data_IF_267325155979
#
_entry.id   IF_267325155979
#
_cell.length_a   1.000
_cell.length_b   1.000
_cell.length_c   1.000
_cell.angle_alpha   90.00
_cell.angle_beta   90.00
_cell.angle_gamma   90.00
#
_symmetry.space_group_name_H-M   'P 1'
#
loop_
_entity.id
_entity.type
_entity.pdbx_description
1 polymer ?
#
# COMPACT_ATOMS: atom_id res chain seq x y z
N UNK A 1 -14.29 -5.16 -20.16
CA UNK A 1 -13.77 -4.38 -19.13
C UNK A 1 -12.89 -4.83 -18.53
N UNK A 2 -12.60 -6.39 -18.14
CA UNK A 2 -10.78 -6.60 -17.80
C UNK A 2 -9.96 -6.50 -18.30
N UNK A 3 -9.76 -6.48 -20.07
CA UNK A 3 -8.60 -5.85 -20.46
C UNK A 3 -8.35 -4.29 -20.08
N UNK A 4 -9.61 -3.38 -20.00
CA UNK A 4 -8.97 -2.32 -19.90
C UNK A 4 -8.51 -2.05 -18.45
N UNK A 5 -9.04 -2.79 -17.79
CA UNK A 5 -8.63 -3.05 -16.33
C UNK A 5 -7.12 -3.06 -16.34
N UNK A 6 -6.65 -4.02 -16.77
CA UNK A 6 -5.50 -4.69 -17.23
C UNK A 6 -4.58 -3.53 -17.84
N UNK A 7 -4.76 -3.31 -18.87
CA UNK A 7 -4.29 -1.78 -19.04
C UNK A 7 -3.68 -0.60 -18.47
N UNK A 8 -4.29 -0.39 -17.50
CA UNK A 8 -4.13 0.31 -16.32
C UNK A 8 -2.73 0.15 -15.89
N UNK A 9 -1.84 1.47 -15.71
CA UNK A 9 -0.50 1.33 -14.83
C UNK A 9 -1.05 1.92 -13.26
N UNK A 10 0.04 1.33 -12.71
CA UNK A 10 0.51 1.34 -11.33
C UNK A 10 -0.71 2.73 -10.79
N UNK A 11 -1.69 2.65 -10.23
CA UNK A 11 -2.22 4.09 -9.39
C UNK A 11 -2.07 3.89 -7.95
N UNK A 12 -2.32 5.23 -7.30
CA UNK A 12 -2.78 4.91 -5.49
C UNK A 12 -3.89 4.58 -5.09
N UNK A 13 -4.96 4.76 -5.93
CA UNK A 13 -6.17 4.52 -5.46
C UNK A 13 -6.89 3.60 -6.61
N UNK A 14 -8.05 2.97 -6.73
CA UNK A 14 -9.10 1.97 -7.92
C UNK A 14 -10.11 2.10 -6.53
N UNK A 15 -11.04 2.87 -7.17
CA UNK A 15 -12.19 2.98 -6.70
C UNK A 15 -13.33 2.18 -7.58
N UNK A 16 -14.71 1.35 -6.45
CA UNK A 16 -15.14 0.82 -7.15
C UNK A 16 -17.07 1.47 -6.60
N UNK A 17 -17.27 1.91 -7.88
CA UNK A 17 -18.89 2.08 -8.24
C UNK A 17 -20.09 0.94 -8.14
N UNK A 18 -20.97 1.02 -7.36
CA UNK A 18 -21.63 -0.22 -7.62
C UNK A 18 -22.77 -0.42 -6.70
N UNK A 19 -23.98 -1.21 -6.94
CA UNK A 19 -24.70 -2.18 -6.35
C UNK A 19 -24.58 -3.40 -5.74
N UNK A 20 -26.09 -3.64 -5.17
CA UNK A 20 -25.74 -4.73 -5.37
C UNK A 20 -25.89 -6.28 -6.22
N UNK A 21 -26.27 -5.87 -7.22
CA UNK A 21 -26.17 -5.91 -8.82
C UNK A 21 -25.04 -6.44 -9.40
N UNK A 22 -24.43 -5.77 -9.03
CA UNK A 22 -22.84 -6.00 -9.38
C UNK A 22 -21.65 -6.55 -9.12
N UNK A 23 -22.27 -7.20 -7.77
CA UNK A 23 -21.26 -7.98 -7.26
C UNK A 23 -20.42 -9.28 -7.80
N UNK A 24 -20.93 -9.61 -8.65
CA UNK A 24 -20.33 -11.07 -9.66
C UNK A 24 -18.81 -9.96 -10.52
N UNK A 25 -19.69 -8.56 -10.74
CA UNK A 25 -18.66 -8.11 -11.92
C UNK A 25 -17.33 -7.55 -11.29
N UNK A 26 -17.93 -7.05 -10.11
CA UNK A 26 -16.98 -6.17 -8.86
C UNK A 26 -15.76 -7.70 -7.76
N UNK A 27 -16.14 -8.71 -7.99
CA UNK A 27 -15.55 -9.98 -7.51
C UNK A 27 -14.38 -10.23 -8.47
N UNK A 28 -15.18 -10.11 -9.54
CA UNK A 28 -14.01 -10.56 -11.29
C UNK A 28 -13.10 -9.58 -11.26
N UNK A 29 -13.21 -8.37 -10.84
CA UNK A 29 -12.56 -7.08 -11.52
C UNK A 29 -11.05 -6.75 -9.71
N UNK A 30 -11.85 -7.41 -8.62
CA UNK A 30 -11.08 -7.40 -7.76
C UNK A 30 -9.09 -7.56 -7.74
N UNK A 31 -9.01 -8.82 -8.10
CA UNK A 31 -7.96 -9.44 -7.63
C UNK A 31 -7.06 -8.62 -8.81
N UNK A 32 -7.52 -7.77 -9.97
CA UNK A 32 -6.63 -6.84 -10.89
C UNK A 32 -6.20 -5.64 -10.67
N UNK A 33 -7.72 -5.44 -9.54
CA UNK A 33 -7.54 -3.56 -8.84
C UNK A 33 -6.34 -3.82 -7.72
N UNK A 34 -6.41 -5.08 -7.16
CA UNK A 34 -5.84 -5.17 -5.61
C UNK A 34 -4.10 -5.12 -6.08
N UNK A 35 -3.87 -5.79 -7.60
CA UNK A 35 -2.02 -5.59 -8.50
C UNK A 35 -1.62 -3.88 -8.86
N UNK A 36 -2.80 -3.27 -9.09
CA UNK A 36 -2.81 -1.79 -9.75
C UNK A 36 -2.43 -0.70 -8.39
N UNK A 37 -3.57 -1.03 -7.16
CA UNK A 37 -3.69 0.19 -6.99
C UNK A 37 -3.23 -0.07 -4.84
N UNK A 38 -3.36 0.91 -3.99
CA UNK A 38 -3.00 0.36 -2.83
C UNK A 38 -3.97 0.26 -2.49
N UNK A 39 -4.93 1.35 -2.25
CA UNK A 39 -6.07 1.29 -1.98
C UNK A 39 -7.44 1.39 -2.48
N UNK A 40 -8.43 0.58 -2.05
CA UNK A 40 -9.63 0.49 -2.81
C UNK A 40 -10.88 0.64 -2.35
N UNK A 41 -11.44 1.96 -2.65
CA UNK A 41 -12.56 2.24 -1.62
C UNK A 41 -14.18 2.28 -2.62
N UNK A 42 -15.02 1.49 -1.96
CA UNK A 42 -16.26 0.93 -2.64
C UNK A 42 -17.20 2.77 -2.11
N UNK A 43 -17.82 3.08 -3.15
CA UNK A 43 -19.12 4.13 -3.29
C UNK A 43 -18.37 5.14 -2.46
N UNK A 44 -17.32 5.30 -2.67
CA UNK A 44 -16.35 6.64 -2.12
C UNK A 44 -15.60 6.75 -2.89
N UNK A 45 -15.36 8.95 -2.46
CA UNK A 45 -14.49 9.47 -3.77
C UNK A 45 -13.18 8.96 -3.19
N UNK A 46 -11.82 8.75 -3.89
CA UNK A 46 -10.84 8.66 -3.68
C UNK A 46 -9.84 9.82 -2.73
N UNK A 47 -10.65 11.18 -2.35
CA UNK A 47 -9.87 12.30 -2.26
C UNK A 47 -9.45 12.39 -0.74
N UNK A 48 -10.27 11.57 0.27
CA UNK A 48 -10.16 11.41 1.26
C UNK A 48 -8.92 10.32 1.80
N UNK A 49 -7.68 11.17 2.40
CA UNK A 49 -6.75 10.10 3.25
C UNK A 49 -6.79 10.14 4.64
N UNK A 50 -7.44 8.90 5.04
CA UNK A 50 -7.21 8.85 6.53
C UNK A 50 -5.99 8.47 7.39
N UNK A 51 -5.24 9.16 8.01
CA UNK A 51 -4.43 8.76 8.68
C UNK A 51 -4.31 7.63 10.09
N UNK A 52 -4.50 6.30 9.39
CA UNK A 52 -4.75 4.87 10.55
C UNK A 52 -4.11 4.05 10.46
N UNK A 53 -3.68 3.40 10.86
CA UNK A 53 -2.77 2.08 11.20
C UNK A 53 -3.02 1.12 9.68
N UNK A 54 -4.16 0.88 8.93
CA UNK A 54 -4.08 -0.23 8.02
C UNK A 54 -3.99 1.07 6.59
N UNK A 55 -3.81 2.43 6.71
CA UNK A 55 -3.84 3.17 5.44
C UNK A 55 -2.61 2.73 4.50
N UNK A 56 -2.94 2.54 3.29
CA UNK A 56 -1.99 2.41 2.18
C UNK A 56 -2.09 3.24 1.08
N UNK A 57 -1.49 4.30 1.11
CA UNK A 57 -0.80 5.37 0.37
C UNK A 57 -0.20 5.47 -0.25
N UNK A 58 0.09 4.82 -1.22
CA UNK A 58 0.97 4.04 -2.32
C UNK A 58 0.38 3.31 -3.29
N UNK A 59 1.43 2.34 -4.06
CA UNK A 59 0.87 1.68 -4.93
C UNK A 59 2.08 0.91 -5.84
N UNK A 60 1.94 -0.28 -7.18
CA UNK A 60 2.16 -0.12 -7.99
C UNK A 60 2.61 0.83 -8.88
N UNK A 61 4.30 0.88 -9.25
CA UNK A 61 4.70 2.08 -10.35
C UNK A 61 3.61 2.22 -11.75
N UNK A 62 3.43 3.31 -11.94
CA UNK A 62 3.95 4.92 -11.58
C UNK A 62 3.95 5.16 -10.03
N UNK A 63 3.05 4.80 -9.29
CA UNK A 63 2.13 5.49 -8.24
C UNK A 63 3.31 5.45 -7.22
N UNK A 64 4.13 4.88 -6.97
CA UNK A 64 5.12 4.72 -5.92
C UNK A 64 6.66 4.18 -6.56
N UNK A 65 7.23 4.45 -6.17
CA UNK A 65 9.10 3.58 -6.43
C UNK A 65 9.55 2.86 -5.63
N UNK A 66 8.46 2.78 -4.42
CA UNK A 66 9.07 2.00 -2.98
C UNK A 66 7.89 0.86 -3.30
N UNK A 67 8.69 -0.63 -3.35
CA UNK A 67 7.38 -1.36 -3.85
C UNK A 67 6.83 -2.17 -2.13
N UNK A 68 6.01 -1.87 -1.92
CA UNK A 68 5.29 -2.86 -0.41
C UNK A 68 5.31 -1.25 0.62
N UNK A 69 5.56 -0.54 0.71
CA UNK A 69 5.68 0.35 1.31
C UNK A 69 4.20 1.63 1.39
N UNK A 70 3.51 2.36 1.95
CA UNK A 70 3.12 3.46 2.25
C UNK A 70 3.92 4.68 2.57
N UNK A 71 3.76 5.94 2.27
CA UNK A 71 4.18 7.15 2.95
C UNK A 71 3.50 7.65 3.68
N UNK A 72 2.04 7.28 4.19
CA UNK A 72 1.21 8.14 5.37
C UNK A 72 0.98 6.68 6.61
N UNK A 73 0.81 7.34 7.74
CA UNK A 73 0.67 6.37 8.76
C UNK A 73 1.71 5.63 8.93
N UNK A 74 1.25 5.09 10.38
CA UNK A 74 2.58 4.66 10.89
C UNK A 74 3.36 3.20 10.33
N UNK A 75 2.79 2.72 9.44
CA UNK A 75 3.18 1.83 8.31
C UNK A 75 4.68 2.67 7.39
N UNK A 76 4.63 3.86 7.66
CA UNK A 76 5.27 4.76 6.67
C UNK A 76 6.36 4.53 7.14
N UNK A 77 6.92 4.59 8.54
CA UNK A 77 8.31 4.20 9.20
C UNK A 77 9.02 2.89 8.77
N UNK A 78 8.41 2.27 8.35
CA UNK A 78 9.63 0.97 7.71
C UNK A 78 10.16 1.27 6.52
N UNK A 79 9.53 2.37 5.98
CA UNK A 79 10.54 2.85 4.64
C UNK A 79 11.62 3.16 5.33
N UNK A 80 12.24 3.37 6.30
CA UNK A 80 13.71 2.97 6.78
C UNK A 80 14.79 2.00 6.65
N UNK A 81 15.69 1.63 6.56
CA UNK A 81 16.08 0.81 6.38
C UNK A 81 16.64 -0.02 7.91
N UNK A 82 16.49 -1.21 8.40
CA UNK A 82 16.84 -1.91 9.18
C UNK A 82 18.75 -2.15 9.08
N UNK A 83 19.35 -2.47 10.20
CA UNK A 83 21.15 -2.79 10.37
C UNK A 83 21.04 -3.57 11.38
N UNK A 84 21.89 -5.27 10.80
CA UNK A 84 22.07 -6.64 11.73
C UNK A 84 23.76 -6.00 12.68
N UNK A 85 23.53 -6.20 13.27
CA UNK A 85 25.55 -6.00 14.18
C UNK A 85 25.18 -7.11 14.84
N UNK A 86 26.01 -7.95 14.60
CA UNK A 86 26.89 -9.17 14.87
C UNK A 86 28.62 -8.85 15.18
N UNK A 87 28.99 -10.04 15.86
CA UNK A 87 29.88 -9.65 17.05
C UNK A 87 30.46 -8.52 17.33
N UNK A 88 29.52 -7.27 17.56
CA UNK A 88 29.87 -5.90 18.32
C UNK A 88 30.31 -6.07 19.57
N UNK A 89 31.45 -5.79 19.97
CA UNK A 89 31.97 -5.16 21.56
C UNK A 89 30.64 -4.58 22.01
N UNK A 90 29.92 -4.16 23.37
CA UNK A 90 29.10 -3.81 23.85
C UNK A 90 29.10 -2.07 23.43
N UNK A 91 30.12 -1.38 23.83
CA UNK A 91 30.52 -0.14 23.69
C UNK A 91 30.32 0.33 22.38
N UNK A 92 30.36 -0.66 21.02
CA UNK A 92 29.82 -0.22 19.90
C UNK A 92 28.49 -0.01 19.34
N UNK A 93 27.70 -0.68 20.44
CA UNK A 93 26.58 -1.05 20.04
C UNK A 93 25.54 0.44 20.20
N UNK A 94 24.59 0.70 19.59
CA UNK A 94 23.50 1.82 19.30
C UNK A 94 23.01 1.34 21.08
N UNK A 95 22.71 3.15 21.72
CA UNK A 95 22.31 2.93 23.29
C UNK A 95 21.08 2.37 23.41
N UNK A 96 19.85 2.14 22.43
CA UNK A 96 18.84 1.36 22.20
C UNK A 96 19.32 -0.10 22.28
N UNK A 97 19.93 -0.42 22.19
CA UNK A 97 20.66 -2.21 21.71
C UNK A 97 21.52 -2.45 23.05
N UNK A 98 22.38 -1.82 23.77
CA UNK A 98 23.19 -2.11 25.16
C UNK A 98 22.65 -2.86 26.04
N UNK A 99 21.49 -3.14 26.31
CA UNK A 99 20.88 -3.66 27.16
C UNK A 99 20.85 -5.51 27.55
#
# INVERSE_FOLDING_TARGET
MKDLVQAFQGRLTATIHMEDGDLCVAKALLPILEQKAGTAPVNGLPTAVEVVDPMVHGGSYPASTKFGATSVATLSTRRFHPVSYQNFPTELLPPDLCN
#
